data_IF_206026316158
#
_entry.id   IF_206026316158
#
_cell.length_a   1.000
_cell.length_b   1.000
_cell.length_c   1.000
_cell.angle_alpha   90.00
_cell.angle_beta   90.00
_cell.angle_gamma   90.00
#
_symmetry.space_group_name_H-M   'P 1'
#
loop_
_entity.id
_entity.type
_entity.pdbx_description
1 polymer ?
#
# COMPACT_ATOMS: atom_id res chain seq x y z
N UNK A 1 -29.75 1.54 -7.51
CA UNK A 1 -28.87 1.43 -8.70
C UNK A 1 -29.46 2.24 -9.56
N UNK A 2 -28.54 3.25 -10.00
CA UNK A 2 -28.39 3.96 -10.63
C UNK A 2 -27.80 3.71 -11.88
N UNK A 3 -28.05 3.70 -13.51
CA UNK A 3 -27.17 4.18 -14.79
C UNK A 3 -27.35 5.59 -14.94
N UNK A 4 -26.45 6.31 -15.43
CA UNK A 4 -26.28 8.13 -15.32
C UNK A 4 -25.46 8.20 -16.52
N UNK A 5 -26.13 9.17 -17.76
CA UNK A 5 -24.71 9.18 -19.22
C UNK A 5 -24.42 10.44 -18.48
N UNK A 6 -23.85 10.71 -17.54
CA UNK A 6 -23.07 12.20 -16.73
C UNK A 6 -22.87 11.90 -15.51
N UNK A 7 -22.26 13.17 -14.71
CA UNK A 7 -21.68 13.25 -13.35
C UNK A 7 -22.82 12.52 -12.37
N UNK A 8 -22.28 12.32 -11.31
CA UNK A 8 -23.14 11.82 -10.25
C UNK A 8 -22.46 12.65 -8.68
N UNK A 9 -23.75 13.51 -8.42
CA UNK A 9 -23.02 14.67 -7.51
C UNK A 9 -22.33 15.90 -8.54
N UNK A 10 -21.62 16.33 -7.01
CA UNK A 10 -20.46 17.76 -8.20
C UNK A 10 -19.49 18.12 -7.29
N UNK A 11 -18.19 18.41 -7.55
CA UNK A 11 -17.04 17.95 -7.15
C UNK A 11 -16.48 18.86 -6.67
N UNK A 12 -17.40 20.20 -6.35
CA UNK A 12 -16.51 21.33 -5.86
C UNK A 12 -16.89 21.99 -4.23
N UNK A 13 -17.70 21.25 -3.25
CA UNK A 13 -17.47 21.14 -1.97
C UNK A 13 -17.87 20.04 -1.53
N UNK A 14 -18.27 19.77 -0.01
CA UNK A 14 -18.66 18.71 0.64
C UNK A 14 -20.37 18.96 0.55
N UNK A 15 -20.88 19.84 -0.15
CA UNK A 15 -22.15 20.38 -0.26
C UNK A 15 -22.90 19.95 -1.79
N UNK A 16 -21.86 19.15 -1.92
CA UNK A 16 -22.34 18.94 -3.58
C UNK A 16 -22.26 17.45 -4.01
N UNK A 17 -21.86 16.68 -3.13
CA UNK A 17 -21.92 15.33 -3.40
C UNK A 17 -23.20 15.05 -2.59
N UNK A 18 -23.66 13.62 -3.34
CA UNK A 18 -24.96 12.56 -3.40
C UNK A 18 -25.00 12.50 -2.06
N UNK A 19 -25.91 13.18 -0.89
CA UNK A 19 -26.00 12.42 0.14
C UNK A 19 -27.18 11.19 0.24
N UNK A 20 -26.16 9.94 0.48
CA UNK A 20 -27.24 8.59 0.65
C UNK A 20 -26.60 8.22 2.39
N UNK A 21 -27.80 7.15 2.73
CA UNK A 21 -27.95 6.55 3.68
C UNK A 21 -28.09 4.90 3.51
N UNK A 22 -27.78 4.29 3.06
CA UNK A 22 -27.96 3.01 2.20
C UNK A 22 -27.26 1.65 2.61
N UNK A 23 -27.80 0.76 2.84
CA UNK A 23 -26.61 -0.41 2.97
C UNK A 23 -25.91 -0.76 2.12
N UNK A 24 -26.72 -0.79 0.59
CA UNK A 24 -26.17 -1.20 -0.41
C UNK A 24 -25.79 -0.51 -1.67
N UNK A 25 -24.88 -0.02 -2.24
CA UNK A 25 -24.94 1.40 -3.28
C UNK A 25 -24.50 0.61 -4.18
N UNK A 26 -25.13 0.99 -5.78
CA UNK A 26 -24.21 0.58 -6.90
C UNK A 26 -24.45 1.97 -7.76
N UNK A 27 -23.89 2.40 -8.33
CA UNK A 27 -23.90 3.80 -9.30
C UNK A 27 -22.40 3.33 -10.34
N UNK A 28 -23.55 3.55 -11.82
CA UNK A 28 -22.53 3.17 -12.87
C UNK A 28 -23.13 4.66 -13.82
N UNK A 29 -21.72 5.69 -14.22
CA UNK A 29 -21.72 6.66 -15.14
C UNK A 29 -20.54 6.21 -16.26
N UNK A 30 -20.48 5.51 -16.45
CA UNK A 30 -18.99 4.57 -17.49
C UNK A 30 -19.38 4.96 -18.61
N UNK A 31 -21.22 4.97 -18.94
CA UNK A 31 -21.35 5.42 -20.38
C UNK A 31 -21.07 6.83 -20.56
N UNK A 32 -20.60 7.38 -19.86
CA UNK A 32 -20.54 9.47 -20.20
C UNK A 32 -18.73 9.42 -19.50
N UNK A 33 -18.40 8.63 -18.94
CA UNK A 33 -17.32 8.65 -18.63
C UNK A 33 -17.24 9.93 -17.33
N UNK A 34 -18.59 9.95 -16.53
CA UNK A 34 -19.29 11.31 -15.56
C UNK A 34 -18.42 10.71 -14.01
N UNK A 35 -17.97 11.68 -13.53
CA UNK A 35 -17.22 11.15 -12.11
C UNK A 35 -18.32 11.21 -11.03
N UNK A 36 -18.18 10.84 -10.19
CA UNK A 36 -18.98 10.31 -8.64
C UNK A 36 -18.75 11.11 -7.61
N UNK A 37 -19.66 11.64 -7.01
CA UNK A 37 -18.78 12.07 -5.73
C UNK A 37 -20.25 11.98 -4.22
N UNK A 38 -20.04 11.01 -3.44
CA UNK A 38 -20.58 10.59 -2.87
C UNK A 38 -20.81 10.85 -1.21
N UNK A 39 -21.40 10.93 -0.90
CA UNK A 39 -21.52 11.19 0.96
C UNK A 39 -22.51 10.04 1.45
N UNK A 40 -22.12 8.52 2.03
CA UNK A 40 -22.37 7.88 2.85
C UNK A 40 -22.59 7.88 4.23
N UNK A 41 -24.20 8.62 4.71
CA UNK A 41 -23.99 8.73 6.30
C UNK A 41 -23.24 7.60 7.36
N UNK A 42 -23.68 6.22 7.17
CA UNK A 42 -23.25 4.97 7.65
C UNK A 42 -22.03 4.34 7.49
N UNK A 43 -22.25 2.76 6.81
CA UNK A 43 -21.46 2.16 5.93
C UNK A 43 -21.88 1.57 5.10
N UNK A 44 -21.26 0.79 4.34
CA UNK A 44 -21.49 -0.17 3.48
C UNK A 44 -22.17 -1.56 3.18
N UNK A 45 -22.64 -2.41 3.57
CA UNK A 45 -22.45 -3.89 3.19
C UNK A 45 -22.31 -4.63 1.94
N UNK A 46 -22.28 -3.58 0.78
CA UNK A 46 -21.96 -4.04 -0.45
C UNK A 46 -21.92 -2.79 -1.27
N UNK A 47 -20.86 -2.79 -1.79
CA UNK A 47 -21.09 -1.22 -3.34
C UNK A 47 -20.16 -2.01 -4.67
N UNK A 48 -20.67 -0.79 -5.85
CA UNK A 48 -20.44 -0.88 -7.04
C UNK A 48 -20.25 0.20 -7.68
N UNK A 49 -19.35 0.83 -7.72
CA UNK A 49 -18.92 2.38 -8.54
C UNK A 49 -18.10 2.56 -9.83
N UNK A 50 -18.86 2.23 -10.44
CA UNK A 50 -18.11 2.71 -12.01
C UNK A 50 -18.29 3.61 -12.43
N UNK A 51 -17.25 4.68 -13.00
CA UNK A 51 -17.30 5.96 -13.71
C UNK A 51 -16.62 5.68 -15.08
N UNK A 52 -15.83 4.72 -15.27
CA UNK A 52 -15.56 4.43 -16.43
C UNK A 52 -13.84 5.09 -16.41
N UNK A 53 -13.86 6.31 -17.31
CA UNK A 53 -12.83 7.14 -17.53
C UNK A 53 -13.14 8.30 -16.56
N UNK A 54 -13.88 7.75 -15.56
CA UNK A 54 -14.37 9.47 -14.63
C UNK A 54 -13.22 9.30 -13.31
N UNK A 55 -13.34 10.03 -12.56
CA UNK A 55 -13.05 10.01 -10.94
C UNK A 55 -14.35 9.58 -10.03
N UNK A 56 -13.84 9.21 -8.82
CA UNK A 56 -14.93 8.39 -7.80
C UNK A 56 -14.14 8.74 -6.69
N UNK A 57 -15.24 9.98 -5.96
CA UNK A 57 -15.08 10.47 -4.80
C UNK A 57 -15.96 9.93 -3.63
N UNK A 58 -15.74 9.27 -2.44
CA UNK A 58 -16.15 7.92 -1.78
C UNK A 58 -16.51 8.70 -0.53
N UNK A 59 -17.04 9.14 0.68
CA UNK A 59 -16.96 9.24 1.66
C UNK A 59 -17.94 8.75 2.65
N UNK A 60 -17.62 7.68 3.44
CA UNK A 60 -18.26 6.63 4.31
C UNK A 60 -18.20 6.68 5.92
N UNK A 61 -19.58 7.05 6.78
CA UNK A 61 -19.12 7.43 8.13
C UNK A 61 -19.00 5.90 8.44
N UNK A 62 -19.00 5.03 8.22
CA UNK A 62 -18.40 3.99 8.74
C UNK A 62 -18.15 2.87 8.04
N UNK A 63 -17.89 1.76 7.84
CA UNK A 63 -17.29 0.42 7.21
C UNK A 63 -17.76 0.03 5.96
N UNK A 64 -16.89 0.53 4.68
CA UNK A 64 -17.37 -0.19 3.53
C UNK A 64 -16.70 -1.52 2.82
N UNK A 65 -17.90 -2.18 3.00
CA UNK A 65 -17.36 -3.76 2.60
C UNK A 65 -17.63 -4.10 1.30
N UNK A 66 -16.92 -5.11 0.70
CA UNK A 66 -17.21 -5.95 -0.41
C UNK A 66 -17.90 -7.22 -0.01
N UNK A 67 -19.14 -7.31 -1.04
CA UNK A 67 -20.19 -8.45 -0.92
C UNK A 67 -20.47 -9.33 -2.10
N UNK A 68 -19.16 -9.18 -3.02
CA UNK A 68 -19.65 -9.80 -4.10
C UNK A 68 -17.97 -9.95 -4.98
N UNK A 69 -17.89 -10.37 -5.85
CA UNK A 69 -17.15 -10.70 -6.80
C UNK A 69 -16.67 -10.16 -7.78
N UNK A 70 -17.24 -9.02 -7.98
CA UNK A 70 -17.23 -8.36 -8.99
C UNK A 70 -16.18 -6.84 -8.24
N UNK A 71 -15.57 -6.12 -9.53
CA UNK A 71 -14.92 -5.35 -8.76
C UNK A 71 -15.64 -3.65 -8.60
N UNK A 72 -15.46 -3.59 -7.10
CA UNK A 72 -16.02 -2.32 -6.36
C UNK A 72 -16.17 -1.19 -7.04
N UNK A 73 -14.78 -0.67 -7.26
CA UNK A 73 -14.47 0.78 -7.71
C UNK A 73 -13.80 0.35 -9.26
N UNK A 74 -14.09 1.02 -9.83
CA UNK A 74 -13.90 1.45 -11.77
C UNK A 74 -13.89 2.91 -11.91
N UNK A 75 -12.27 3.61 -12.05
CA UNK A 75 -12.31 4.85 -12.50
C UNK A 75 -11.20 4.99 -12.78
N UNK A 76 -10.95 6.46 -13.16
CA UNK A 76 -9.30 6.65 -13.16
C UNK A 76 -8.54 6.98 -12.01
N UNK A 77 -9.73 8.01 -11.46
CA UNK A 77 -9.02 8.33 -10.20
C UNK A 77 -10.05 7.87 -8.77
N UNK A 78 -9.73 7.06 -7.95
CA UNK A 78 -10.83 6.72 -6.78
C UNK A 78 -9.76 7.53 -5.24
N UNK A 79 -10.69 8.69 -4.41
CA UNK A 79 -10.49 9.26 -3.02
C UNK A 79 -11.55 8.53 -2.59
N UNK A 80 -10.83 7.70 -1.47
CA UNK A 80 -12.20 6.87 -0.34
C UNK A 80 -11.73 7.72 0.76
N UNK A 81 -12.65 7.98 1.11
CA UNK A 81 -12.40 8.45 2.74
C UNK A 81 -13.77 7.67 4.20
N UNK A 82 -12.97 6.56 4.98
CA UNK A 82 -13.65 5.96 5.99
C UNK A 82 -14.02 7.20 7.39
N UNK A 83 -15.05 7.45 7.70
CA UNK A 83 -14.62 8.27 8.73
C UNK A 83 -14.87 7.37 10.18
N UNK A 84 -15.19 6.10 10.40
CA UNK A 84 -15.25 5.27 11.38
C UNK A 84 -15.56 3.68 10.60
N UNK A 85 -14.51 3.38 10.88
CA UNK A 85 -13.92 1.70 10.58
C UNK A 85 -13.66 1.22 9.25
N UNK A 86 -13.10 0.39 8.83
CA UNK A 86 -12.94 -0.32 8.00
C UNK A 86 -13.25 0.19 6.20
N UNK A 87 -12.15 -0.15 5.20
CA UNK A 87 -12.27 -0.44 4.13
C UNK A 87 -12.09 -1.72 3.69
N UNK A 88 -12.80 -2.64 3.21
CA UNK A 88 -13.11 -4.02 2.91
C UNK A 88 -12.93 -4.79 4.69
N UNK A 89 -12.59 -6.30 4.70
CA UNK A 89 -12.28 -6.96 5.53
C UNK A 89 -11.44 -8.11 5.32
N UNK A 90 -10.97 -8.84 6.80
CA UNK A 90 -10.06 -9.78 6.21
C UNK A 90 -10.77 -10.97 6.10
N UNK A 91 -9.95 -11.65 5.34
CA UNK A 91 -10.30 -13.49 4.66
C UNK A 91 -9.92 -13.37 3.50
N UNK A 92 -9.44 -13.13 2.34
CA UNK A 92 -9.42 -12.57 0.84
C UNK A 92 -10.61 -13.10 -0.14
N UNK A 93 -10.52 -13.25 -1.14
CA UNK A 93 -11.59 -13.33 -2.16
C UNK A 93 -13.04 -11.96 -2.05
N UNK A 94 -13.90 -12.22 -1.73
CA UNK A 94 -14.69 -11.11 -1.13
C UNK A 94 -15.03 -10.39 -0.48
N UNK A 95 -13.69 -10.14 0.12
CA UNK A 95 -14.12 -9.53 2.05
C UNK A 95 -12.71 -8.47 1.44
N UNK A 96 -11.95 -8.08 0.65
CA UNK A 96 -11.05 -6.96 0.16
C UNK A 96 -12.01 -6.17 -0.71
N UNK A 97 -11.48 -4.97 -0.74
CA UNK A 97 -12.61 -4.12 -1.80
C UNK A 97 -11.22 -4.18 -3.26
N UNK A 98 -12.51 -4.62 -3.87
CA UNK A 98 -12.00 -4.91 -5.35
C UNK A 98 -11.44 -3.47 -6.55
N UNK A 99 -10.88 -3.01 -6.82
CA UNK A 99 -10.36 -2.09 -7.52
C UNK A 99 -9.58 -2.17 -8.96
N UNK A 100 -10.33 -1.21 -9.92
CA UNK A 100 -9.69 -1.33 -11.00
C UNK A 100 -9.27 0.49 -11.28
N UNK A 101 -8.52 0.72 -10.96
CA UNK A 101 -7.85 2.18 -10.95
C UNK A 101 -6.72 2.75 -11.38
N UNK A 102 -6.38 3.70 -11.91
CA UNK A 102 -4.71 4.13 -11.93
C UNK A 102 -4.37 5.18 -10.92
N UNK A 103 -4.76 5.43 -10.23
CA UNK A 103 -4.84 6.09 -8.88
C UNK A 103 -5.57 6.32 -7.86
N UNK A 104 -5.06 5.46 -6.55
CA UNK A 104 -5.42 5.40 -5.45
C UNK A 104 -5.64 6.29 -4.34
N UNK A 105 -6.25 6.44 -4.00
CA UNK A 105 -6.14 7.34 -2.29
C UNK A 105 -7.13 6.78 -1.31
N UNK A 106 -6.54 6.20 0.14
CA UNK A 106 -8.00 5.74 1.00
C UNK A 106 -7.29 6.54 1.97
N UNK A 107 -8.24 6.67 2.79
CA UNK A 107 -8.26 7.74 3.61
C UNK A 107 -9.02 6.87 5.42
N UNK A 108 -8.61 5.92 6.25
CA UNK A 108 -9.22 5.20 7.41
C UNK A 108 -8.52 5.77 8.61
N UNK A 109 -7.96 6.85 8.80
CA UNK A 109 -7.50 7.12 9.62
C UNK A 109 -8.16 7.80 10.79
N UNK A 110 -9.29 8.24 10.44
CA UNK A 110 -9.49 8.87 11.57
C UNK A 110 -10.45 8.27 12.56
N UNK A 111 -10.30 7.14 12.29
CA UNK A 111 -11.18 5.78 13.29
C UNK A 111 -9.99 4.77 12.90
N UNK A 112 -8.75 4.83 12.83
CA UNK A 112 -7.33 3.83 12.92
C UNK A 112 -8.03 2.92 12.14
N UNK A 113 -9.01 2.58 11.25
CA UNK A 113 -9.23 1.98 10.30
C UNK A 113 -8.81 1.10 9.61
N UNK A 114 -8.73 0.16 9.35
CA UNK A 114 -7.81 -1.24 8.59
C UNK A 114 -8.59 -1.01 7.12
N UNK A 115 -7.39 -1.24 6.25
CA UNK A 115 -7.76 -1.81 5.14
C UNK A 115 -7.36 -2.67 3.98
N UNK A 116 -8.42 -3.25 3.32
CA UNK A 116 -7.84 -4.70 2.59
C UNK A 116 -8.48 -4.53 1.15
N UNK A 117 -7.69 -4.31 0.28
CA UNK A 117 -7.61 -3.93 -1.82
C UNK A 117 -7.20 -4.63 -1.81
N UNK A 118 -8.14 -5.50 -3.33
CA UNK A 118 -7.31 -6.19 -4.41
C UNK A 118 -7.14 -5.26 -5.43
N UNK A 119 -6.17 -4.71 -6.02
CA UNK A 119 -6.12 -3.98 -7.22
C UNK A 119 -5.77 -4.76 -8.72
N UNK A 120 -6.63 -4.57 -9.26
CA UNK A 120 -6.38 -5.69 -10.61
C UNK A 120 -5.84 -5.26 -11.42
N UNK A 121 -4.97 -4.61 -11.89
CA UNK A 121 -4.11 -3.90 -13.16
C UNK A 121 -3.01 -3.02 -12.13
N UNK A 122 -2.47 -2.11 -11.65
CA UNK A 122 -1.73 -1.77 -10.96
C UNK A 122 -2.00 -0.38 -11.09
N UNK A 123 -1.19 0.29 -10.00
CA UNK A 123 -1.38 1.52 -9.81
C UNK A 123 -0.20 2.47 -9.93
N UNK A 124 -0.82 4.25 -10.67
CA UNK A 124 0.70 4.73 -11.18
C UNK A 124 0.40 6.00 -10.12
N UNK A 125 -0.22 5.61 -9.21
CA UNK A 125 0.04 6.75 -7.70
C UNK A 125 -0.68 5.96 -6.57
N UNK A 126 -0.56 5.71 -5.28
CA UNK A 126 -1.38 5.52 -4.30
C UNK A 126 -0.85 6.50 -3.05
N UNK A 127 -2.04 6.26 -2.40
CA UNK A 127 -1.89 7.28 -0.65
C UNK A 127 -2.59 6.44 -0.33
N UNK A 128 -2.38 5.05 0.96
CA UNK A 128 -2.84 4.95 1.70
C UNK A 128 -2.87 5.52 3.06
N UNK A 129 -3.49 5.57 3.64
CA UNK A 129 -3.24 6.23 5.42
C UNK A 129 -4.75 5.49 6.51
N UNK A 130 -4.39 4.32 6.77
CA UNK A 130 -4.36 3.83 7.66
C UNK A 130 -4.43 4.24 9.57
N UNK A 131 -3.54 5.63 9.61
CA UNK A 131 -3.52 5.51 11.42
C UNK A 131 -2.94 4.81 11.66
N UNK A 132 -3.39 4.30 12.70
CA UNK A 132 -3.08 3.31 13.80
C UNK A 132 -3.66 1.96 13.40
N UNK A 133 -4.19 1.59 11.81
CA UNK A 133 -4.56 0.83 11.53
C UNK A 133 -3.56 -0.22 10.88
N UNK A 134 -4.14 -1.09 9.86
CA UNK A 134 -2.93 -2.45 9.08
C UNK A 134 -3.65 -1.98 7.64
N UNK A 135 -2.96 -1.98 6.81
CA UNK A 135 -2.97 -1.91 5.22
C UNK A 135 -2.79 -3.38 4.88
N UNK A 136 -3.61 -4.13 3.90
CA UNK A 136 -3.24 -5.23 3.05
C UNK A 136 -3.37 -4.94 1.92
N UNK A 137 -2.79 -5.14 0.65
CA UNK A 137 -2.43 -4.27 -0.56
C UNK A 137 -2.46 -5.90 -1.42
N UNK A 138 -3.30 -6.17 -2.25
CA UNK A 138 -3.17 -7.17 -3.27
C UNK A 138 -2.97 -6.20 -4.44
N UNK A 139 -1.80 -6.18 -5.70
CA UNK A 139 -2.01 -5.70 -7.07
C UNK A 139 -1.80 -6.67 -8.07
N UNK A 140 -2.29 -6.51 -9.21
CA UNK A 140 -2.04 -7.37 -10.25
C UNK A 140 -1.14 -6.91 -11.36
N UNK A 141 -0.33 -5.59 -10.98
CA UNK A 141 0.61 -4.98 -11.83
C UNK A 141 1.28 -4.32 -10.85
N UNK A 142 2.07 -3.78 -11.27
CA UNK A 142 2.84 -2.34 -10.15
C UNK A 142 2.91 -1.39 -9.86
N UNK A 143 3.31 -1.30 -8.46
CA UNK A 143 2.81 -0.03 -7.72
C UNK A 143 3.79 1.07 -7.90
N UNK A 144 3.34 2.37 -8.43
CA UNK A 144 4.10 3.44 -8.86
C UNK A 144 3.79 4.63 -7.90
N UNK A 145 4.81 5.02 -6.95
CA UNK A 145 4.41 6.22 -6.69
C UNK A 145 4.56 7.23 -7.98
N UNK A 146 3.68 8.52 -7.55
CA UNK A 146 3.62 9.52 -8.60
C UNK A 146 3.64 11.09 -8.04
N UNK A 147 3.93 10.82 -6.95
CA UNK A 147 4.32 12.37 -5.95
C UNK A 147 5.28 12.77 -5.03
N UNK A 148 5.35 13.72 -4.30
CA UNK A 148 6.01 13.64 -3.27
C UNK A 148 5.42 13.30 -1.97
N UNK A 149 4.31 13.07 -1.58
CA UNK A 149 3.44 12.67 -0.50
C UNK A 149 3.93 11.48 0.17
N UNK A 150 3.79 11.39 1.24
CA UNK A 150 3.69 9.60 1.94
C UNK A 150 2.78 8.54 1.71
N UNK A 151 3.18 7.92 0.75
CA UNK A 151 2.47 6.70 -0.05
C UNK A 151 1.87 6.40 1.48
N UNK A 152 2.32 5.22 2.16
CA UNK A 152 1.40 4.43 3.12
C UNK A 152 1.94 5.06 4.53
N UNK A 153 0.39 4.89 5.28
CA UNK A 153 0.76 5.47 6.91
C UNK A 153 0.01 4.43 7.49
N UNK A 154 0.78 3.25 7.81
CA UNK A 154 0.09 2.23 9.14
C UNK A 154 0.38 1.74 10.27
N UNK A 155 0.15 0.94 10.87
CA UNK A 155 0.73 0.03 11.84
C UNK A 155 1.50 -0.93 11.07
N UNK A 156 0.89 -1.68 10.40
CA UNK A 156 1.57 -2.58 9.58
C UNK A 156 1.06 -2.63 8.06
N UNK A 157 1.95 -2.67 7.46
CA UNK A 157 1.51 -2.63 5.42
C UNK A 157 2.09 -3.88 5.37
N UNK A 158 1.29 -4.73 4.49
CA UNK A 158 1.51 -6.13 3.45
C UNK A 158 0.89 -5.65 2.15
N UNK A 159 1.89 -6.03 1.00
CA UNK A 159 1.66 -5.65 -0.15
C UNK A 159 2.19 -7.07 -0.86
N UNK A 160 1.10 -7.46 -1.60
CA UNK A 160 2.12 -8.58 -2.78
C UNK A 160 1.27 -8.04 -4.16
N UNK A 161 2.29 -7.90 -4.67
CA UNK A 161 2.65 -6.96 -5.86
C UNK A 161 3.16 -7.73 -7.10
N UNK A 162 2.28 -7.79 -8.13
CA UNK A 162 3.34 -8.48 -9.44
C UNK A 162 3.57 -7.09 -10.46
N UNK A 163 4.93 -7.41 -10.08
CA UNK A 163 5.86 -6.18 -10.86
C UNK A 163 6.35 -5.55 -10.12
N UNK A 164 7.41 -4.53 -10.21
CA UNK A 164 8.15 -3.70 -9.19
C UNK A 164 7.17 -2.47 -8.25
N UNK A 165 7.45 -2.55 -6.92
CA UNK A 165 6.85 -1.80 -6.07
C UNK A 165 7.79 -0.23 -5.99
N UNK A 166 7.51 0.86 -6.30
CA UNK A 166 8.60 1.72 -6.78
C UNK A 166 9.15 2.03 -8.10
N UNK A 167 9.96 2.66 -8.62
CA UNK A 167 10.80 3.00 -9.00
C UNK A 167 12.04 3.53 -8.71
N UNK A 168 12.82 3.38 -10.12
CA UNK A 168 14.32 3.89 -9.85
C UNK A 168 14.51 5.89 -10.16
N UNK A 169 14.80 6.02 -9.43
CA UNK A 169 15.23 7.60 -9.95
C UNK A 169 15.48 8.44 -8.48
N UNK A 170 14.81 8.39 -7.18
CA UNK A 170 15.07 9.00 -6.01
C UNK A 170 14.09 10.01 -6.28
N UNK A 171 13.78 10.47 -4.94
CA UNK A 171 12.93 11.46 -4.23
C UNK A 171 11.62 10.95 -4.85
N UNK A 172 10.20 11.24 -5.28
CA UNK A 172 9.34 11.41 -5.53
C UNK A 172 8.99 9.68 -6.56
N UNK A 173 9.52 9.06 -6.86
CA UNK A 173 9.63 7.70 -7.09
C UNK A 173 9.67 6.25 -6.01
N UNK A 174 9.81 6.39 -5.13
CA UNK A 174 10.34 5.26 -4.29
C UNK A 174 9.19 5.43 -3.47
N UNK A 175 8.36 3.99 -3.35
CA UNK A 175 7.29 4.12 -2.44
C UNK A 175 7.86 5.13 -0.89
N UNK A 176 7.00 5.80 -0.08
CA UNK A 176 7.33 6.48 1.00
C UNK A 176 6.31 5.71 2.15
N UNK A 177 7.16 5.41 3.19
CA UNK A 177 6.25 4.98 3.88
C UNK A 177 6.52 5.47 5.44
N UNK A 178 5.59 5.25 6.18
CA UNK A 178 5.45 5.23 7.59
C UNK A 178 4.72 4.33 8.34
N UNK A 179 5.77 3.45 8.58
CA UNK A 179 4.95 2.30 9.05
C UNK A 179 5.85 1.56 10.28
N UNK A 180 5.15 0.55 11.11
CA UNK A 180 6.35 -0.22 12.31
C UNK A 180 6.67 -1.53 12.13
N UNK A 181 5.88 -1.96 10.47
CA UNK A 181 5.98 -2.81 10.25
C UNK A 181 5.48 -3.49 9.17
N UNK A 182 6.54 -3.62 7.67
CA UNK A 182 6.50 -3.61 6.61
C UNK A 182 7.02 -4.84 5.85
N UNK A 183 6.26 -5.58 4.74
CA UNK A 183 6.00 -6.66 4.44
C UNK A 183 5.69 -6.77 3.05
N UNK A 184 6.72 -6.70 1.99
CA UNK A 184 6.59 -6.87 0.55
C UNK A 184 7.15 -7.76 -0.65
N UNK A 185 6.33 -8.27 -0.63
CA UNK A 185 6.28 -9.59 -1.72
C UNK A 185 5.78 -9.46 -2.85
N UNK A 186 7.58 -9.16 -4.08
CA UNK A 186 6.94 -8.64 -5.57
C UNK A 186 7.50 -9.93 -6.60
N UNK A 187 7.22 -11.14 -5.93
CA UNK A 187 7.25 -12.17 -6.62
C UNK A 187 6.08 -12.78 -6.93
N UNK A 188 4.98 -12.56 -7.02
CA UNK A 188 3.73 -12.77 -7.10
C UNK A 188 3.94 -12.99 -8.86
N UNK A 189 3.59 -14.29 -9.35
CA UNK A 189 2.92 -14.55 -10.61
C UNK A 189 4.47 -15.24 -11.29
N UNK A 190 5.26 -14.98 -10.95
CA UNK A 190 6.87 -15.18 -11.32
C UNK A 190 7.71 -13.69 -11.83
N UNK A 191 7.13 -12.50 -11.29
CA UNK A 191 7.25 -11.56 -11.81
C UNK A 191 8.65 -10.96 -10.90
N UNK A 192 9.15 -11.13 -10.06
CA UNK A 192 10.19 -10.70 -9.32
C UNK A 192 10.64 -9.19 -9.37
N UNK A 193 9.84 -8.23 -9.42
CA UNK A 193 9.75 -7.21 -9.22
C UNK A 193 10.77 -6.56 -8.20
N UNK A 194 11.32 -5.46 -8.73
CA UNK A 194 12.31 -4.53 -7.86
C UNK A 194 11.38 -3.92 -6.61
N UNK A 195 12.12 -3.36 -6.10
CA UNK A 195 11.66 -2.82 -4.50
C UNK A 195 12.15 -1.60 -4.50
N UNK A 196 11.71 -0.56 -4.42
CA UNK A 196 12.15 0.75 -3.79
C UNK A 196 11.32 1.83 -3.03
N UNK A 197 12.07 1.55 -1.42
CA UNK A 197 11.23 2.42 -0.13
C UNK A 197 11.83 3.05 0.53
N UNK A 198 11.08 4.18 0.84
CA UNK A 198 11.91 5.20 1.44
C UNK A 198 10.94 5.30 2.63
N UNK A 199 11.34 4.81 4.27
CA UNK A 199 10.35 4.34 5.77
C UNK A 199 11.50 5.64 6.26
N UNK A 200 9.95 6.73 6.47
CA UNK A 200 10.37 7.84 7.01
C UNK A 200 10.46 7.97 8.58
N UNK A 201 10.93 6.40 9.68
CA UNK A 201 11.17 6.51 10.58
C UNK A 201 11.93 5.28 10.97
N UNK A 202 12.08 4.25 11.27
CA UNK A 202 12.43 3.02 11.05
C UNK A 202 11.05 1.95 11.49
N UNK A 203 11.78 0.36 11.29
CA UNK A 203 10.89 -0.69 11.39
C UNK A 203 11.14 -1.61 13.00
N UNK A 204 10.21 -1.75 13.01
CA UNK A 204 10.13 -3.23 14.73
C UNK A 204 10.42 -3.93 13.64
N UNK A 205 9.74 -4.61 12.46
CA UNK A 205 10.02 -5.41 11.94
C UNK A 205 9.86 -5.59 10.16
N UNK A 206 10.77 -6.18 9.72
CA UNK A 206 10.72 -6.15 8.23
C UNK A 206 10.10 -7.20 7.52
N UNK A 207 9.87 -7.53 6.23
CA UNK A 207 10.49 -8.71 5.43
C UNK A 207 9.94 -8.33 4.02
N UNK A 208 11.15 -8.37 2.92
CA UNK A 208 11.46 -7.51 1.70
C UNK A 208 11.42 -8.81 0.57
N UNK A 209 10.62 -9.59 -0.42
CA UNK A 209 11.04 -10.37 -0.97
C UNK A 209 10.58 -9.95 -2.47
N UNK A 210 12.04 -9.43 -2.90
CA UNK A 210 12.15 -9.57 -4.78
C UNK A 210 12.50 -10.66 -5.57
N UNK A 211 12.35 -11.80 -4.73
CA UNK A 211 13.59 -12.93 -5.41
C UNK A 211 14.81 -12.97 -5.93
N UNK A 212 14.53 -12.61 -7.65
CA UNK A 212 15.87 -12.30 -8.30
C UNK A 212 15.80 -10.78 -8.35
N UNK A 213 15.03 -10.02 -8.14
CA UNK A 213 14.64 -8.33 -8.30
C UNK A 213 15.93 -8.12 -7.18
N UNK A 214 15.68 -6.86 -6.96
CA UNK A 214 16.44 -5.84 -6.24
C UNK A 214 16.06 -5.27 -5.62
N UNK A 215 16.78 -4.62 -4.30
CA UNK A 215 15.75 -3.95 -3.59
C UNK A 215 16.58 -2.42 -3.07
N UNK A 216 16.27 -1.72 -2.99
CA UNK A 216 16.60 -0.55 -2.22
C UNK A 216 15.70 0.11 -1.06
N UNK A 217 16.14 -0.08 0.41
CA UNK A 217 15.52 0.68 1.23
C UNK A 217 16.51 1.93 1.61
N UNK A 218 15.17 2.60 1.69
CA UNK A 218 16.18 3.96 2.94
C UNK A 218 15.26 3.87 4.17
N UNK A 219 15.71 3.95 5.39
CA UNK A 219 15.35 4.60 6.35
C UNK A 219 15.64 5.52 7.42
N UNK A 220 14.94 5.92 7.55
CA UNK A 220 14.90 7.75 8.53
C UNK A 220 15.42 7.19 10.18
N UNK A 221 15.14 5.62 10.84
CA UNK A 221 15.48 5.19 12.03
C UNK A 221 16.13 4.09 11.80
N UNK A 222 15.79 3.48 12.84
CA UNK A 222 16.39 1.83 12.99
C UNK A 222 15.58 0.90 12.61
N UNK A 223 15.85 -0.06 11.98
CA UNK A 223 15.48 -1.43 11.18
C UNK A 223 15.77 -2.87 12.58
N UNK A 224 14.79 -2.96 12.85
CA UNK A 224 15.02 -4.20 13.61
C UNK A 224 14.55 -5.80 12.89
N UNK A 225 14.53 -6.83 13.28
CA UNK A 225 14.21 -7.79 13.11
C UNK A 225 13.04 -8.05 14.39
N UNK A 226 11.69 -8.82 13.89
CA UNK A 226 10.84 -8.99 14.95
C UNK A 226 10.51 -10.68 14.83
N UNK A 227 11.22 -11.27 14.09
CA UNK A 227 10.72 -13.03 14.00
C UNK A 227 12.11 -13.87 13.49
N UNK A 228 11.60 -15.10 13.10
CA UNK A 228 12.61 -15.91 13.01
C UNK A 228 12.62 -16.30 11.32
N UNK A 229 11.56 -15.33 10.58
CA UNK A 229 11.83 -15.81 9.27
C UNK A 229 12.98 -14.69 8.31
N UNK A 230 13.19 -15.12 7.20
CA UNK A 230 14.24 -14.37 6.44
C UNK A 230 13.64 -13.02 5.95
N UNK A 231 14.09 -12.23 6.64
CA UNK A 231 13.62 -10.66 6.08
C UNK A 231 13.68 -10.32 4.63
N UNK A 232 15.28 -10.12 4.37
CA UNK A 232 15.52 -9.73 2.72
C UNK A 232 16.28 -11.08 2.07
N UNK A 233 15.31 -11.17 0.54
CA UNK A 233 15.42 -11.49 -0.52
C UNK A 233 15.29 -11.28 -1.65
N UNK A 234 16.74 -10.94 -2.43
CA UNK A 234 16.82 -10.23 -3.45
C UNK A 234 18.11 -10.22 -3.96
N UNK A 235 18.14 -10.52 -5.50
CA UNK A 235 19.50 -10.62 -6.12
C UNK A 235 20.50 -9.34 -5.50
N UNK A 236 20.31 -8.24 -5.41
CA UNK A 236 20.88 -7.35 -4.99
C UNK A 236 20.02 -6.24 -3.47
N UNK A 237 20.46 -6.31 -2.34
CA UNK A 237 19.89 -5.81 -1.53
C UNK A 237 20.77 -4.26 -0.99
N UNK A 238 20.03 -3.34 -1.15
CA UNK A 238 21.10 -1.88 -0.96
C UNK A 238 20.24 -1.38 0.29
N UNK A 239 20.39 -0.65 1.15
CA UNK A 239 19.84 -0.04 2.14
C UNK A 239 20.71 1.20 2.84
N UNK A 240 20.13 2.48 3.38
CA UNK A 240 20.72 3.29 3.35
C UNK A 240 20.03 3.67 5.30
N UNK A 241 20.27 3.24 6.16
CA UNK A 241 19.84 3.56 7.53
C UNK A 241 20.82 4.07 8.61
N UNK A 242 19.56 5.20 8.82
CA UNK A 242 19.96 6.30 9.45
C UNK A 242 19.49 5.98 11.12
N UNK A 243 20.07 4.63 11.68
CA UNK A 243 20.50 4.14 13.06
C UNK A 243 21.22 2.50 12.67
N UNK A 244 20.36 1.99 13.49
CA UNK A 244 20.52 0.25 13.43
C UNK A 244 20.09 -0.76 12.85
N UNK A 245 21.02 -1.58 12.22
CA UNK A 245 20.38 -2.68 11.24
C UNK A 245 20.58 -3.49 12.02
N UNK A 246 19.59 -4.45 12.22
CA UNK A 246 19.38 -5.63 13.60
C UNK A 246 19.49 -4.89 14.64
N UNK A 247 19.89 -6.26 15.61
CA UNK A 247 19.62 -5.98 17.29
C UNK A 247 21.03 -7.04 17.54
N UNK A 248 21.32 -6.49 18.50
CA UNK A 248 22.74 -7.45 19.23
C UNK A 248 21.17 -8.80 20.53
N UNK A 249 21.96 -9.62 20.28
CA UNK A 249 21.26 -10.91 20.86
C UNK A 249 21.50 -12.16 20.16
N UNK A 250 21.73 -12.56 18.73
CA UNK A 250 21.80 -13.67 17.80
C UNK A 250 20.53 -14.17 18.16
N UNK A 251 20.05 -14.98 17.09
CA UNK A 251 18.82 -15.57 16.73
C UNK A 251 17.91 -14.52 15.92
N UNK A 252 16.64 -14.30 16.21
CA UNK A 252 15.70 -13.38 15.56
C UNK A 252 16.04 -12.32 16.26
N UNK A 253 17.11 -11.47 16.51
CA UNK A 253 17.30 -9.93 16.44
C UNK A 253 18.57 -9.42 15.37
N UNK A 254 18.85 -10.57 14.31
CA UNK A 254 19.83 -10.12 13.20
C UNK A 254 18.78 -10.09 12.07
N UNK A 255 19.12 -9.06 11.05
CA UNK A 255 18.54 -9.09 9.77
C UNK A 255 18.64 -10.61 9.15
N UNK A 256 17.98 -11.07 8.55
CA UNK A 256 18.47 -11.96 8.08
C UNK A 256 18.36 -12.37 6.40
N UNK A 257 19.35 -12.69 5.64
CA UNK A 257 19.34 -12.24 4.23
C UNK A 257 19.34 -13.54 3.42
N UNK A 258 19.30 -13.38 2.02
CA UNK A 258 19.58 -14.25 0.92
C UNK A 258 19.92 -13.37 0.10
N UNK A 259 20.70 -13.19 -0.29
CA UNK A 259 21.22 -12.05 -1.16
C UNK A 259 22.43 -12.25 -1.89
N UNK A 260 22.42 -11.96 -3.08
CA UNK A 260 23.80 -12.18 -3.95
C UNK A 260 24.53 -11.09 -3.57
N UNK A 261 24.43 -9.64 -3.61
CA UNK A 261 25.45 -8.75 -3.23
C UNK A 261 24.46 -7.96 -2.33
N UNK A 262 25.36 -7.69 -1.33
CA UNK A 262 24.63 -6.36 0.13
C UNK A 262 26.10 -5.65 0.03
N UNK A 263 24.72 -4.31 -0.01
CA UNK A 263 25.39 -3.38 0.57
C UNK A 263 24.79 -2.19 1.38
N UNK A 264 25.04 -2.16 3.07
CA UNK A 264 24.71 -1.64 4.03
C UNK A 264 25.25 -0.36 4.61
N UNK A 265 24.59 0.72 4.48
CA UNK A 265 25.12 1.89 4.82
C UNK A 265 24.55 2.82 6.27
N UNK A 266 25.14 2.28 7.67
CA UNK A 266 24.11 2.72 8.62
C UNK A 266 25.07 4.22 9.24
N UNK A 267 25.79 5.03 8.24
CA UNK A 267 26.40 5.94 8.82
C UNK A 267 25.92 7.04 8.51
N UNK A 268 24.58 7.10 7.73
CA UNK A 268 23.35 8.30 7.22
C UNK A 268 23.98 9.16 7.97
N UNK A 269 23.38 10.38 7.76
CA UNK A 269 22.57 11.61 8.22
C UNK A 269 23.41 11.43 9.92
N UNK A 270 24.47 11.16 9.74
CA UNK A 270 25.25 11.53 11.31
C UNK A 270 25.05 10.66 12.16
N UNK A 271 24.46 9.53 11.68
CA UNK A 271 24.14 8.24 12.67
C UNK A 271 25.81 7.43 12.57
N UNK A 272 25.98 6.75 13.58
CA UNK A 272 27.03 5.51 13.31
C UNK A 272 26.12 4.13 13.68
N UNK A 273 25.41 3.82 13.30
CA UNK A 273 24.60 2.67 13.71
C UNK A 273 25.55 1.14 13.38
N UNK A 274 25.29 0.36 14.35
CA UNK A 274 25.49 -0.82 14.40
C UNK A 274 24.91 -1.88 13.05
N UNK A 275 25.36 -3.22 12.29
CA UNK A 275 24.78 -3.85 11.98
C UNK A 275 24.92 -5.45 12.40
N UNK A 276 23.78 -5.75 12.37
CA UNK A 276 23.62 -7.35 12.87
C UNK A 276 22.81 -8.56 11.44
N UNK A 277 23.70 -8.59 10.77
CA UNK A 277 22.99 -9.73 9.32
C UNK A 277 23.80 -10.74 9.48
N UNK A 278 22.47 -11.57 9.33
CA UNK A 278 22.77 -13.51 9.12
C UNK A 278 22.68 -13.40 7.79
N UNK A 279 23.36 -13.74 7.03
CA UNK A 279 23.30 -13.89 5.67
C UNK A 279 23.68 -15.66 5.36
N UNK A 280 22.46 -16.37 4.90
CA UNK A 280 22.24 -17.45 4.81
C UNK A 280 22.46 -18.04 3.20
N UNK A 281 23.43 -17.99 2.51
CA UNK A 281 23.63 -18.42 1.59
C UNK A 281 24.92 -18.25 0.52
N UNK A 282 25.40 -17.30 1.24
CA UNK A 282 26.54 -16.51 0.69
C UNK A 282 26.80 -15.31 -0.25
N UNK A 283 27.40 -14.42 -0.15
CA UNK A 283 27.84 -13.55 -0.81
C UNK A 283 28.74 -13.12 -1.70
N UNK A 284 28.44 -13.00 -3.05
CA UNK A 284 29.68 -12.71 -4.25
C UNK A 284 30.26 -11.48 -3.99
N UNK A 285 29.07 -10.41 -3.63
CA UNK A 285 29.64 -8.79 -3.19
C UNK A 285 29.08 -8.64 -1.51
N UNK A 286 29.87 -7.78 -0.95
CA UNK A 286 29.94 -6.67 0.28
C UNK A 286 30.35 -5.18 -0.15
#
# INVERSE_FOLDING_TARGET
TGVIGGVFGAGTAALDAIDTAVVNLNVDTAVGNGSQWINEADGLSTFNLNAGAGDITLTTGGTALDGDTAADIRATTATVTVVNGNFGATGGGNNSIDTAVASLNVDTAAGDGSQWIDEVDGLIALNLNAGGGSITLNSGGAGIDGDAAADVRATTFTATIVGAFGATGGGDNSIDTTVSNLNVDTTSDGANGHQWIDEADGLISLNLNAGSGNITLNSGGTVTDGDAAADVRATTFTATIAGNFGAMGGGDNSIDTTVTNLNVDTTSNGSNGHQWIDEADGLATL
#
